data_IF_814215685525
#
_entry.id   IF_814215685525
#
_cell.length_a   1.000
_cell.length_b   1.000
_cell.length_c   1.000
_cell.angle_alpha   90.00
_cell.angle_beta   90.00
_cell.angle_gamma   90.00
#
_symmetry.space_group_name_H-M   'P 1'
#
loop_
_entity.id
_entity.type
_entity.pdbx_description
1 polymer ?
#
# COMPACT_ATOMS: atom_id res chain seq x y z
N UNK A 1 -30.91 40.16 -1.25
CA UNK A 1 -31.24 40.25 -0.48
C UNK A 1 -32.99 40.20 -0.32
N UNK A 2 -33.52 39.31 -0.23
CA UNK A 2 -35.11 39.60 -0.22
C UNK A 2 -35.32 40.37 1.18
N UNK A 3 -36.43 41.65 0.65
CA UNK A 3 -37.13 42.29 2.02
C UNK A 3 -37.21 41.18 3.28
N UNK A 4 -36.86 40.95 4.09
CA UNK A 4 -37.39 40.03 5.20
C UNK A 4 -36.80 38.86 5.34
N UNK A 5 -35.86 38.56 4.18
CA UNK A 5 -34.65 37.46 4.27
C UNK A 5 -33.34 37.94 5.42
N UNK A 6 -33.12 37.77 6.78
CA UNK A 6 -32.40 37.96 7.93
C UNK A 6 -31.15 37.20 7.79
N UNK A 7 -31.41 36.29 7.55
CA UNK A 7 -30.60 35.17 7.45
C UNK A 7 -29.65 34.59 6.30
N UNK A 8 -30.36 34.84 5.03
CA UNK A 8 -29.83 34.93 3.41
C UNK A 8 -30.55 33.31 2.94
N UNK A 9 -31.33 32.90 3.70
CA UNK A 9 -32.24 31.24 3.50
C UNK A 9 -32.85 31.01 2.32
N UNK A 10 -32.83 32.41 1.62
CA UNK A 10 -34.11 32.92 0.37
C UNK A 10 -35.46 32.79 1.03
N UNK A 11 -35.66 32.78 2.16
CA UNK A 11 -37.39 32.43 3.11
C UNK A 11 -37.52 33.45 3.62
N UNK A 12 -38.64 34.24 4.20
CA UNK A 12 -39.48 34.91 4.92
C UNK A 12 -39.76 34.57 6.03
N UNK A 13 -38.68 35.91 6.97
CA UNK A 13 -38.96 35.42 8.60
C UNK A 13 -39.37 36.61 8.82
N UNK A 14 -39.64 36.40 10.21
CA UNK A 14 -40.53 37.79 11.23
C UNK A 14 -39.55 38.15 11.89
N UNK A 15 -40.01 39.61 11.41
CA UNK A 15 -39.36 40.53 12.72
C UNK A 15 -40.72 41.35 13.50
N UNK A 16 -40.59 41.24 14.82
CA UNK A 16 -41.38 42.11 15.53
C UNK A 16 -40.85 42.61 16.38
N UNK A 17 -41.11 44.53 16.26
CA UNK A 17 -40.80 45.27 17.07
C UNK A 17 -41.74 45.41 17.90
N UNK A 18 -41.13 45.70 19.55
CA UNK A 18 -41.30 45.76 20.61
C UNK A 18 -41.72 47.18 20.88
N UNK A 19 -43.06 47.38 21.74
CA UNK A 19 -44.06 48.33 21.71
C UNK A 19 -43.43 49.57 22.68
N UNK A 20 -43.19 50.18 23.00
CA UNK A 20 -42.27 51.46 23.20
C UNK A 20 -41.05 51.23 23.84
N UNK A 21 -39.88 50.42 22.68
CA UNK A 21 -38.89 49.59 22.94
C UNK A 21 -37.70 49.92 22.13
N UNK A 22 -36.32 49.96 22.11
CA UNK A 22 -35.50 49.87 21.28
C UNK A 22 -34.93 49.10 20.77
N UNK A 23 -35.50 47.29 20.74
CA UNK A 23 -35.32 46.32 20.72
C UNK A 23 -35.92 45.26 19.61
N UNK A 24 -35.74 44.66 18.81
CA UNK A 24 -36.27 44.01 17.51
C UNK A 24 -36.31 42.09 17.60
N UNK A 25 -37.34 42.00 17.85
CA UNK A 25 -36.89 40.21 17.89
C UNK A 25 -37.05 39.48 16.11
N UNK A 26 -36.22 38.84 15.99
CA UNK A 26 -36.41 37.80 14.54
C UNK A 26 -36.66 36.90 15.19
N UNK A 27 -37.66 36.69 14.70
CA UNK A 27 -37.69 34.47 14.13
C UNK A 27 -37.87 34.06 13.29
N UNK A 28 -36.66 33.13 12.94
CA UNK A 28 -35.82 32.86 11.64
C UNK A 28 -36.87 31.73 11.57
N UNK A 29 -37.64 31.99 9.83
CA UNK A 29 -38.64 31.04 9.00
C UNK A 29 -37.47 29.61 8.97
N UNK A 30 -36.52 29.68 9.99
CA UNK A 30 -35.65 28.01 9.68
C UNK A 30 -36.36 26.68 10.24
N UNK A 31 -36.46 25.98 9.43
CA UNK A 31 -36.95 24.75 9.45
C UNK A 31 -35.50 23.73 9.91
N UNK A 32 -35.13 23.46 11.17
CA UNK A 32 -33.65 22.60 10.88
C UNK A 32 -34.39 21.47 12.00
N UNK A 33 -34.02 20.39 11.53
CA UNK A 33 -34.18 18.97 12.59
C UNK A 33 -32.26 18.99 12.71
N UNK A 34 -32.11 19.15 13.92
CA UNK A 34 -31.14 19.50 14.71
C UNK A 34 -30.86 18.57 15.27
N UNK A 35 -30.15 16.99 15.64
CA UNK A 35 -30.32 16.51 16.78
C UNK A 35 -29.59 16.68 17.93
N UNK A 36 -28.22 16.93 17.16
CA UNK A 36 -27.20 17.46 18.35
C UNK A 36 -26.48 18.56 18.31
N UNK A 37 -27.12 20.16 18.10
CA UNK A 37 -27.55 21.44 18.00
C UNK A 37 -26.05 22.08 17.48
N UNK A 38 -25.55 21.69 16.07
CA UNK A 38 -24.11 22.11 15.55
C UNK A 38 -24.36 22.97 14.92
N UNK A 39 -25.48 22.83 14.48
CA UNK A 39 -26.11 24.64 13.37
C UNK A 39 -26.45 23.26 12.01
N UNK A 40 -26.10 22.13 11.81
CA UNK A 40 -26.74 21.47 10.59
C UNK A 40 -27.72 20.66 10.82
N UNK A 41 -28.66 20.17 9.62
CA UNK A 41 -29.83 19.86 9.62
C UNK A 41 -29.33 18.45 9.09
N UNK A 42 -30.02 17.73 10.10
CA UNK A 42 -29.98 15.93 9.91
C UNK A 42 -30.97 15.34 8.65
N UNK A 43 -29.96 14.79 7.61
CA UNK A 43 -30.54 14.56 6.36
C UNK A 43 -31.96 13.48 6.23
N UNK A 44 -32.83 13.80 5.44
CA UNK A 44 -33.96 13.31 5.62
C UNK A 44 -35.22 14.25 5.79
N UNK A 45 -35.22 15.47 6.32
CA UNK A 45 -36.29 15.77 6.53
C UNK A 45 -36.60 17.17 5.37
N UNK A 46 -37.26 17.14 4.36
CA UNK A 46 -37.37 17.61 3.35
C UNK A 46 -38.20 19.14 3.28
N UNK A 47 -38.28 19.43 4.69
CA UNK A 47 -38.43 20.87 5.05
C UNK A 47 -37.43 21.74 5.44
N UNK A 48 -36.12 20.99 6.01
CA UNK A 48 -34.56 21.75 6.15
C UNK A 48 -34.58 22.71 5.42
N UNK A 49 -34.03 23.72 5.70
CA UNK A 49 -33.23 25.18 5.10
C UNK A 49 -32.15 25.54 5.70
N UNK A 50 -31.32 24.80 6.49
CA UNK A 50 -30.30 25.06 7.18
C UNK A 50 -29.15 24.14 5.66
N UNK A 51 -27.95 24.21 6.08
CA UNK A 51 -26.79 23.03 4.90
C UNK A 51 -27.28 21.41 6.14
N UNK A 52 -27.03 20.74 5.10
CA UNK A 52 -27.05 19.29 5.12
C UNK A 52 -26.08 19.00 6.89
N UNK A 53 -26.55 18.26 7.58
CA UNK A 53 -25.38 17.71 8.81
C UNK A 53 -24.97 16.14 7.94
N UNK A 54 -23.62 16.31 8.10
CA UNK A 54 -23.11 14.83 7.75
C UNK A 54 -22.68 14.11 9.03
N UNK A 55 -22.74 14.28 10.71
CA UNK A 55 -23.20 13.57 11.91
C UNK A 55 -24.39 13.77 12.05
N UNK A 56 -25.58 13.68 11.83
CA UNK A 56 -26.59 14.14 12.45
C UNK A 56 -27.01 13.82 14.20
N UNK A 57 -25.95 12.74 15.00
CA UNK A 57 -26.08 12.73 16.33
C UNK A 57 -24.57 12.88 17.47
N UNK A 58 -23.44 13.61 16.18
CA UNK A 58 -22.57 14.06 16.70
C UNK A 58 -21.90 15.39 16.73
N UNK A 59 -22.00 16.29 17.17
CA UNK A 59 -21.46 17.81 17.38
C UNK A 59 -20.24 17.63 16.61
N UNK A 60 -20.28 18.48 14.95
CA UNK A 60 -19.54 18.32 14.47
C UNK A 60 -19.57 19.89 13.57
N UNK A 61 -19.27 21.16 14.34
CA UNK A 61 -19.64 22.67 13.50
C UNK A 61 -18.99 22.84 12.32
N UNK A 62 -17.63 22.13 12.39
CA UNK A 62 -16.88 22.18 11.14
C UNK A 62 -17.19 21.56 9.84
N UNK A 63 -18.26 20.73 10.11
CA UNK A 63 -18.57 19.83 9.17
C UNK A 63 -17.48 19.51 8.19
N UNK A 64 -15.88 19.04 8.87
CA UNK A 64 -15.39 18.06 8.00
C UNK A 64 -15.60 17.08 7.22
N UNK A 65 -15.27 16.61 6.79
CA UNK A 65 -15.37 15.64 5.40
C UNK A 65 -13.86 14.60 4.84
N UNK A 66 -13.08 14.61 4.93
CA UNK A 66 -11.92 14.42 4.37
C UNK A 66 -11.58 13.38 3.35
N UNK A 67 -12.60 12.31 3.36
CA UNK A 67 -12.43 11.47 2.27
C UNK A 67 -13.41 11.69 1.25
N UNK A 68 -14.71 12.92 1.64
CA UNK A 68 -15.51 13.19 0.70
C UNK A 68 -16.04 11.99 0.37
N UNK A 69 -16.90 11.31 1.41
CA UNK A 69 -17.97 10.28 0.93
C UNK A 69 -19.22 10.58 1.90
N UNK A 70 -19.42 11.99 2.46
CA UNK A 70 -20.64 12.47 3.28
C UNK A 70 -20.75 12.23 4.23
N UNK A 71 -20.38 11.55 4.84
CA UNK A 71 -20.20 10.92 6.62
C UNK A 71 -19.18 12.13 6.86
N UNK A 72 -19.52 12.68 8.24
CA UNK A 72 -18.38 13.83 8.72
C UNK A 72 -17.69 12.79 9.15
N UNK A 73 -15.81 13.52 9.52
CA UNK A 73 -14.41 12.97 10.58
C UNK A 73 -15.23 12.69 11.98
N UNK A 74 -16.08 13.39 12.45
CA UNK A 74 -16.32 13.16 13.83
C UNK A 74 -17.36 11.74 14.21
N UNK A 75 -17.99 11.65 12.80
CA UNK A 75 -18.73 10.55 12.72
C UNK A 75 -18.39 9.01 12.04
N UNK A 76 -17.72 9.28 11.08
CA UNK A 76 -17.04 8.12 10.20
C UNK A 76 -16.01 7.55 11.03
N UNK A 77 -16.17 5.99 11.13
CA UNK A 77 -15.30 5.48 11.40
C UNK A 77 -14.32 5.12 10.51
N UNK A 78 -14.32 5.39 9.11
CA UNK A 78 -13.53 5.63 8.06
C UNK A 78 -12.95 7.02 7.53
N UNK A 79 -12.89 7.87 8.48
CA UNK A 79 -12.34 9.28 7.78
C UNK A 79 -10.86 9.14 7.33
N UNK A 80 -10.39 8.01 7.28
CA UNK A 80 -8.77 7.49 6.71
C UNK A 80 -8.24 7.51 5.51
N UNK A 81 -7.35 7.36 5.82
CA UNK A 81 -6.14 6.79 4.26
C UNK A 81 -6.15 5.23 4.56
N UNK A 82 -6.09 4.07 3.17
CA UNK A 82 -5.94 3.16 3.30
C UNK A 82 -4.15 2.84 4.01
N UNK A 83 -4.01 1.62 5.10
CA UNK A 83 -2.66 1.58 5.34
C UNK A 83 -2.15 1.30 4.02
N UNK A 84 -0.79 1.78 3.61
CA UNK A 84 0.25 2.04 2.85
C UNK A 84 1.12 0.90 2.72
N UNK A 85 1.26 -0.13 1.91
CA UNK A 85 2.21 -1.34 2.19
C UNK A 85 3.57 -0.63 1.10
N UNK A 86 4.84 -0.40 1.71
CA UNK A 86 5.81 -0.22 1.24
C UNK A 86 6.41 -1.20 -0.29
N UNK A 87 6.16 -0.43 -1.37
CA UNK A 87 6.84 -1.14 -2.40
C UNK A 87 7.96 -1.84 -2.45
N UNK A 88 8.54 -3.31 -2.68
CA UNK A 88 9.96 -4.29 -2.78
C UNK A 88 10.33 -4.02 -4.29
N UNK A 89 9.35 -3.16 -5.15
CA UNK A 89 9.72 -3.46 -7.05
C UNK A 89 8.69 -4.76 -7.13
N UNK A 90 8.43 -4.60 -8.39
CA UNK A 90 7.96 -5.93 -9.02
C UNK A 90 8.43 -6.87 -8.68
N UNK A 91 9.82 -7.14 -8.04
CA UNK A 91 10.65 -8.40 -8.27
C UNK A 91 11.98 -8.54 -7.08
N UNK A 92 11.56 -9.42 -5.87
CA UNK A 92 12.78 -9.91 -4.77
C UNK A 92 13.35 -11.09 -5.19
N UNK A 93 14.54 -10.70 -5.58
CA UNK A 93 15.36 -11.90 -5.69
C UNK A 93 15.93 -12.56 -4.41
N UNK A 94 15.80 -13.96 -4.81
CA UNK A 94 15.70 -14.95 -3.38
C UNK A 94 16.79 -16.08 -3.73
N UNK A 95 17.87 -16.37 -2.76
CA UNK A 95 18.86 -17.34 -2.72
C UNK A 95 18.57 -18.55 -2.83
N UNK A 96 18.56 -19.66 -3.55
CA UNK A 96 18.28 -21.09 -3.50
C UNK A 96 19.29 -21.64 -2.36
N UNK A 97 18.04 -22.36 -1.19
CA UNK A 97 18.73 -23.15 -0.20
C UNK A 97 18.90 -22.38 0.99
N UNK A 98 18.61 -20.91 0.77
CA UNK A 98 19.10 -20.09 1.99
C UNK A 98 17.68 -19.73 2.94
N UNK A 99 17.64 -19.37 4.20
CA UNK A 99 16.23 -18.75 4.87
C UNK A 99 16.04 -17.75 4.14
N UNK A 100 15.09 -17.23 3.68
CA UNK A 100 13.90 -15.95 3.29
C UNK A 100 13.23 -15.81 4.29
N UNK A 101 13.01 -14.46 4.59
CA UNK A 101 11.91 -13.96 4.98
C UNK A 101 11.04 -12.40 4.25
N UNK A 102 10.38 -11.95 4.46
CA UNK A 102 9.38 -10.62 3.79
C UNK A 102 9.02 -10.06 5.13
N UNK A 103 9.26 -9.10 5.15
CA UNK A 103 8.36 -8.52 6.44
C UNK A 103 8.01 -6.82 5.50
N UNK A 104 6.20 -7.13 5.34
CA UNK A 104 5.82 -5.87 4.98
C UNK A 104 6.14 -4.74 5.89
N UNK A 105 6.73 -3.66 5.03
CA UNK A 105 6.35 -2.24 5.78
C UNK A 105 5.29 -1.64 5.73
N UNK A 106 4.36 -1.53 6.28
CA UNK A 106 3.33 -0.34 6.43
C UNK A 106 3.56 0.62 6.98
N UNK A 107 2.71 1.47 6.40
CA UNK A 107 2.66 2.97 7.19
C UNK A 107 1.05 3.54 7.07
N UNK A 108 0.66 3.81 8.34
CA UNK A 108 -0.52 4.13 8.07
C UNK A 108 -0.95 5.63 8.73
N UNK A 109 -1.46 6.49 8.59
CA UNK A 109 -1.58 8.10 8.83
C UNK A 109 -2.01 8.15 10.23
N UNK A 110 -3.12 7.75 10.41
CA UNK A 110 -4.33 7.83 11.28
C UNK A 110 -4.99 6.80 12.65
N UNK A 111 -4.12 5.59 12.10
CA UNK A 111 -4.16 4.41 12.81
C UNK A 111 -3.17 3.76 13.12
N UNK A 112 -3.42 3.36 14.44
CA UNK A 112 -2.55 2.21 14.80
C UNK A 112 -2.37 0.77 14.76
N UNK A 113 -3.39 0.30 14.23
CA UNK A 113 -3.70 -1.57 14.40
C UNK A 113 -4.18 -1.26 13.08
N UNK A 114 -4.00 -2.09 11.99
CA UNK A 114 -4.36 -2.80 10.89
C UNK A 114 -3.55 -4.30 11.02
N UNK A 115 -4.43 -5.39 10.16
CA UNK A 115 -4.57 -6.52 9.89
C UNK A 115 -3.84 -6.91 8.67
N UNK A 116 -2.40 -7.71 8.92
CA UNK A 116 -1.92 -8.36 7.70
C UNK A 116 -2.21 -9.56 7.15
N UNK A 117 -2.57 -9.92 5.74
CA UNK A 117 -3.18 -11.10 5.29
C UNK A 117 -2.69 -10.83 3.95
N UNK A 118 -2.33 -12.41 3.49
CA UNK A 118 -1.42 -12.95 2.73
C UNK A 118 -2.71 -13.75 1.45
N UNK A 119 -2.79 -13.40 0.31
CA UNK A 119 -3.40 -14.08 -0.46
C UNK A 119 -2.82 -15.52 -1.40
N UNK A 120 -2.01 -14.83 -1.85
CA UNK A 120 -0.84 -15.62 -2.34
C UNK A 120 0.59 -15.96 -1.81
N UNK A 121 1.52 -16.62 -1.06
CA UNK A 121 2.46 -16.80 -1.14
C UNK A 121 3.35 -18.03 -1.58
N UNK A 122 4.82 -17.97 -2.20
CA UNK A 122 5.48 -19.04 -2.58
C UNK A 122 5.33 -20.62 -1.77
N UNK A 123 5.32 -21.65 -2.43
CA UNK A 123 4.56 -23.10 -2.14
C UNK A 123 5.90 -23.21 -1.00
N UNK A 124 6.59 -22.75 -0.66
CA UNK A 124 8.14 -22.96 -0.16
C UNK A 124 8.20 -22.55 1.09
N UNK A 125 6.91 -21.38 1.58
CA UNK A 125 6.69 -20.53 2.66
C UNK A 125 6.09 -20.23 3.17
N UNK A 126 5.71 -19.64 4.21
CA UNK A 126 4.81 -19.89 5.37
C UNK A 126 4.52 -18.72 6.25
N UNK A 127 3.89 -18.11 6.45
CA UNK A 127 3.83 -17.15 6.88
C UNK A 127 3.64 -16.92 8.52
N UNK A 128 4.89 -16.89 9.68
CA UNK A 128 4.98 -16.71 10.77
C UNK A 128 4.92 -14.81 10.82
N UNK A 129 4.01 -14.72 12.14
CA UNK A 129 4.35 -13.33 12.95
C UNK A 129 4.51 -12.55 12.12
N UNK A 130 3.29 -12.06 10.80
CA UNK A 130 2.67 -11.02 9.99
C UNK A 130 4.20 -11.49 8.92
N UNK A 131 4.83 -11.94 8.98
CA UNK A 131 5.77 -12.09 7.84
C UNK A 131 6.06 -13.66 7.00
N UNK A 132 6.44 -13.18 5.75
CA UNK A 132 6.14 -14.58 4.64
C UNK A 132 7.63 -15.26 5.12
N UNK A 133 8.10 -16.06 5.82
CA UNK A 133 9.31 -16.57 5.98
C UNK A 133 9.05 -18.71 5.28
N UNK A 134 10.76 -18.48 4.76
CA UNK A 134 10.58 -19.81 4.12
C UNK A 134 11.93 -20.17 3.75
N UNK A 135 12.56 -21.63 3.28
CA UNK A 135 13.79 -22.49 2.44
C UNK A 135 13.24 -22.28 1.17
N UNK A 136 14.31 -21.43 0.10
CA UNK A 136 13.98 -22.53 -1.40
C UNK A 136 14.68 -24.03 -1.25
N UNK A 137 13.04 -24.70 -1.48
CA UNK A 137 14.18 -25.98 -1.74
C UNK A 137 13.24 -26.67 -3.15
N UNK A 138 12.32 -25.50 -4.09
CA UNK A 138 12.24 -25.82 -5.03
C UNK A 138 12.88 -25.01 -6.18
N UNK A 139 13.33 -25.46 -7.43
CA UNK A 139 13.28 -24.90 -8.78
C UNK A 139 12.14 -23.89 -9.77
N UNK A 140 11.21 -23.57 -9.11
CA UNK A 140 9.79 -22.64 -9.27
C UNK A 140 10.65 -21.63 -9.70
N UNK A 141 10.99 -20.95 -10.05
CA UNK A 141 11.83 -19.66 -9.56
C UNK A 141 10.67 -18.21 -9.94
N UNK A 142 9.61 -18.18 -10.28
CA UNK A 142 8.87 -17.14 -10.40
C UNK A 142 7.75 -17.35 -9.37
N UNK A 143 7.18 -17.01 -8.39
CA UNK A 143 6.19 -17.14 -7.52
C UNK A 143 5.92 -15.74 -6.70
N UNK A 144 3.98 -15.07 -6.90
CA UNK A 144 3.65 -14.01 -6.11
C UNK A 144 3.90 -14.68 -4.88
N UNK A 145 3.94 -13.15 -4.41
CA UNK A 145 3.39 -12.78 -3.07
C UNK A 145 2.42 -11.49 -3.19
N UNK A 146 1.16 -11.91 -2.53
CA UNK A 146 -0.04 -10.64 -2.57
C UNK A 146 -0.34 -10.35 -1.38
N UNK A 147 -0.02 -9.35 -0.35
CA UNK A 147 -0.06 -8.98 0.65
C UNK A 147 -1.37 -7.84 0.42
N UNK A 148 -1.85 -8.10 1.30
CA UNK A 148 -3.10 -6.94 2.60
C UNK A 148 -2.72 -6.69 3.52
N UNK A 149 -2.76 -5.21 3.79
CA UNK A 149 -2.86 -4.64 5.09
C UNK A 149 -4.53 -3.87 4.71
N UNK A 150 -5.06 -4.41 5.78
CA UNK A 150 -6.18 -3.65 6.04
C UNK A 150 -6.79 -2.93 7.49
N UNK A 151 -7.29 -2.36 8.01
CA UNK A 151 -7.95 -1.92 8.85
C UNK A 151 -9.82 -2.27 8.56
N UNK A 152 -10.40 -1.03 9.51
CA UNK A 152 -12.00 -1.69 9.59
C UNK A 152 -12.68 -1.45 8.01
N UNK A 153 -12.05 -0.22 7.27
CA UNK A 153 -12.46 0.10 6.37
C UNK A 153 -12.05 -0.10 4.74
N UNK A 154 -10.68 0.22 4.71
CA UNK A 154 -10.05 0.47 4.12
C UNK A 154 -9.10 -0.77 3.99
N UNK A 155 -8.30 -1.06 2.55
CA UNK A 155 -7.10 -2.02 2.77
C UNK A 155 -6.38 -1.33 1.40
N UNK A 156 -5.21 -1.51 1.41
CA UNK A 156 -4.26 -1.82 0.24
C UNK A 156 -3.58 -3.22 0.00
N UNK A 157 -3.32 -3.64 -1.39
CA UNK A 157 -3.05 -4.68 -1.96
C UNK A 157 -2.02 -4.60 -2.54
N UNK A 158 -0.54 -5.19 -2.47
CA UNK A 158 0.37 -5.20 -2.95
C UNK A 158 0.54 -6.83 -3.92
N UNK A 159 0.99 -7.12 -5.03
CA UNK A 159 1.99 -7.95 -5.87
C UNK A 159 3.19 -8.23 -6.29
N UNK A 160 3.61 -8.80 -6.09
CA UNK A 160 5.16 -9.16 -6.16
C UNK A 160 5.66 -10.40 -6.80
N UNK A 161 6.86 -10.45 -7.73
CA UNK A 161 7.19 -11.64 -7.65
C UNK A 161 8.40 -12.10 -6.70
N UNK A 162 8.65 -13.25 -6.29
CA UNK A 162 9.88 -13.75 -5.59
C UNK A 162 10.89 -14.46 -6.93
N UNK A 163 11.84 -14.14 -7.16
CA UNK A 163 12.76 -14.74 -8.17
C UNK A 163 13.43 -15.35 -7.40
N UNK A 164 14.10 -17.08 -7.55
CA UNK A 164 14.57 -17.64 -7.04
C UNK A 164 15.90 -17.83 -7.87
N UNK A 165 17.37 -17.63 -7.14
CA UNK A 165 18.86 -17.65 -8.40
C UNK A 165 19.62 -18.72 -7.50
N UNK A 166 20.05 -18.93 -8.51
CA UNK A 166 21.50 -20.11 -7.94
C UNK A 166 22.89 -19.55 -8.09
N UNK A 167 24.01 -19.38 -7.13
CA UNK A 167 25.40 -18.69 -7.41
C UNK A 167 25.84 -19.42 -8.80
N UNK A 168 26.44 -18.54 -9.74
CA UNK A 168 26.96 -19.40 -11.00
C UNK A 168 25.87 -19.62 -12.11
N UNK A 169 24.99 -19.77 -11.63
CA UNK A 169 23.65 -19.71 -13.01
C UNK A 169 23.13 -18.75 -13.16
N UNK A 170 23.62 -18.28 -14.54
CA UNK A 170 24.21 -16.54 -15.00
C UNK A 170 23.06 -16.84 -16.38
N UNK A 171 22.76 -17.97 -16.62
CA UNK A 171 21.34 -17.44 -17.64
C UNK A 171 20.17 -17.87 -17.65
N UNK A 172 20.45 -18.04 -15.73
CA UNK A 172 18.73 -18.49 -15.70
C UNK A 172 17.98 -19.51 -15.71
N UNK A 173 18.71 -20.96 -16.59
CA UNK A 173 18.58 -21.91 -17.00
C UNK A 173 17.90 -23.12 -16.04
N UNK A 174 18.64 -23.33 -14.41
CA UNK A 174 18.41 -23.78 -13.60
C UNK A 174 19.96 -25.09 -13.45
N UNK A 175 20.39 -24.73 -14.15
CA UNK A 175 21.78 -25.70 -14.01
C UNK A 175 23.09 -25.12 -14.19
N UNK A 176 23.93 -25.52 -13.11
CA UNK A 176 25.48 -24.49 -13.29
C UNK A 176 26.12 -25.56 -14.56
N UNK A 177 26.25 -24.97 -15.57
CA UNK A 177 26.70 -25.58 -16.66
C UNK A 177 27.87 -24.38 -17.31
N UNK A 178 28.38 -25.14 -18.63
CA UNK A 178 29.28 -24.13 -19.58
C UNK A 178 28.36 -23.14 -19.97
N UNK A 179 27.03 -23.48 -20.29
CA UNK A 179 26.35 -22.54 -20.85
C UNK A 179 26.13 -20.96 -20.34
N UNK A 180 26.43 -21.33 -18.54
CA UNK A 180 26.69 -20.07 -17.80
C UNK A 180 27.42 -19.48 -17.99
N UNK A 181 28.71 -20.17 -18.52
CA UNK A 181 30.56 -19.28 -18.78
C UNK A 181 30.31 -18.63 -20.32
N UNK A 182 29.64 -19.27 -21.02
CA UNK A 182 29.56 -18.85 -22.33
C UNK A 182 28.67 -17.50 -22.10
N UNK A 183 27.35 -17.76 -21.49
CA UNK A 183 26.87 -16.65 -21.16
C UNK A 183 27.46 -14.96 -20.66
N UNK A 184 28.24 -16.05 -19.87
CA UNK A 184 28.86 -14.21 -19.33
C UNK A 184 30.17 -13.85 -19.92
N UNK A 185 30.69 -14.94 -20.89
CA UNK A 185 31.35 -14.19 -22.06
C UNK A 185 30.96 -13.29 -22.95
N UNK A 186 29.61 -13.76 -23.85
CA UNK A 186 28.74 -12.89 -24.27
C UNK A 186 28.40 -11.22 -23.48
N UNK A 187 27.93 -11.56 -22.29
CA UNK A 187 27.80 -10.24 -21.80
C UNK A 187 28.79 -9.38 -21.77
N UNK A 188 30.32 -10.18 -21.26
CA UNK A 188 31.31 -9.03 -20.79
C UNK A 188 31.93 -8.74 -22.78
N UNK A 189 31.99 -9.26 -23.42
CA UNK A 189 32.54 -9.29 -24.26
C UNK A 189 31.26 -8.68 -25.73
N UNK A 190 30.45 -9.12 -25.99
CA UNK A 190 29.50 -9.08 -27.27
C UNK A 190 28.16 -8.17 -26.81
N UNK A 191 28.22 -7.75 -25.25
CA UNK A 191 26.79 -6.56 -25.32
C UNK A 191 25.93 -7.46 -24.88
N UNK A 192 25.61 -9.14 -24.50
CA UNK A 192 24.68 -9.65 -24.13
C UNK A 192 23.86 -9.57 -22.72
N UNK A 193 22.67 -9.33 -22.75
CA UNK A 193 22.08 -9.00 -21.26
C UNK A 193 22.80 -9.61 -19.97
N UNK A 194 22.41 -8.97 -19.14
CA UNK A 194 23.49 -9.00 -17.66
C UNK A 194 22.14 -10.28 -16.94
N UNK A 195 23.16 -10.60 -16.48
CA UNK A 195 22.56 -11.98 -15.21
C UNK A 195 21.79 -11.10 -14.35
N UNK A 196 20.78 -12.21 -14.41
CA UNK A 196 19.26 -11.67 -13.65
C UNK A 196 19.14 -12.73 -12.14
N UNK A 197 19.65 -12.63 -11.34
CA UNK A 197 19.99 -11.21 -10.58
C UNK A 197 21.45 -11.20 -11.22
N UNK A 198 22.34 -9.68 -10.73
CA UNK A 198 23.58 -9.58 -11.55
C UNK A 198 24.56 -10.43 -10.66
N UNK A 199 24.14 -10.78 -9.48
CA UNK A 199 25.08 -11.52 -8.23
C UNK A 199 25.02 -13.15 -8.61
N UNK A 200 24.65 -13.56 -9.56
CA UNK A 200 24.07 -14.55 -9.91
C UNK A 200 25.10 -15.15 -10.98
N UNK A 201 26.02 -13.90 -11.84
CA UNK A 201 27.44 -13.91 -12.62
C UNK A 201 28.37 -13.77 -12.00
N UNK A 202 28.48 -13.11 -10.44
CA UNK A 202 29.76 -13.18 -9.78
C UNK A 202 29.87 -14.38 -9.17
N UNK A 203 30.30 -15.96 -9.84
CA UNK A 203 30.66 -17.06 -9.27
C UNK A 203 32.12 -17.22 -8.42
N UNK A 204 32.69 -15.91 -8.15
CA UNK A 204 34.19 -16.31 -7.30
C UNK A 204 34.14 -15.20 -6.13
N UNK A 205 32.69 -14.38 -5.95
CA UNK A 205 32.27 -13.70 -5.22
C UNK A 205 33.29 -12.05 -4.64
N UNK A 206 33.99 -12.03 -6.19
CA UNK A 206 35.09 -10.59 -5.97
C UNK A 206 34.32 -9.65 -6.15
N UNK A 207 33.26 -9.55 -6.42
CA UNK A 207 32.00 -8.78 -6.48
C UNK A 207 32.06 -7.97 -7.95
N UNK A 208 33.01 -8.45 -8.78
CA UNK A 208 32.57 -8.31 -10.42
C UNK A 208 32.55 -9.09 -11.27
N UNK A 209 31.45 -9.14 -12.04
CA UNK A 209 30.80 -9.94 -13.19
C UNK A 209 32.10 -9.87 -14.07
N UNK A 210 32.78 -10.81 -14.20
CA UNK A 210 34.31 -10.91 -15.01
C UNK A 210 34.86 -12.07 -15.64
N UNK A 211 35.57 -12.23 -16.72
CA UNK A 211 35.85 -13.69 -17.13
C UNK A 211 36.51 -14.42 -16.15
N UNK A 212 37.35 -13.63 -14.67
CA UNK A 212 37.09 -14.73 -13.69
C UNK A 212 35.99 -15.97 -13.42
N UNK A 213 34.74 -15.38 -13.54
CA UNK A 213 33.82 -15.89 -12.80
C UNK A 213 33.43 -17.27 -14.25
N UNK A 214 33.52 -16.62 -15.14
CA UNK A 214 33.60 -17.94 -16.78
C UNK A 214 34.95 -18.92 -16.36
N UNK A 215 35.68 -18.52 -16.19
CA UNK A 215 36.97 -19.39 -15.53
C UNK A 215 36.53 -20.08 -14.25
N UNK A 216 35.81 -19.78 -12.99
CA UNK A 216 35.40 -20.41 -12.36
C UNK A 216 34.68 -21.30 -12.20
N UNK A 217 33.03 -20.73 -12.96
CA UNK A 217 31.95 -22.25 -13.70
C UNK A 217 32.77 -22.94 -14.32
N UNK A 218 34.14 -22.52 -15.06
CA UNK A 218 34.41 -23.75 -15.99
C UNK A 218 34.95 -25.09 -14.73
N UNK A 219 35.63 -23.89 -13.93
CA UNK A 219 36.48 -24.82 -13.04
C UNK A 219 35.99 -25.77 -12.20
N UNK A 220 34.54 -24.99 -11.57
CA UNK A 220 33.66 -26.21 -11.07
C UNK A 220 32.98 -27.46 -11.84
N UNK A 221 32.35 -26.95 -13.01
CA UNK A 221 32.05 -27.60 -13.51
C UNK A 221 32.97 -29.04 -14.31
N UNK A 222 33.99 -28.75 -14.56
CA UNK A 222 35.08 -29.86 -15.66
C UNK A 222 36.20 -30.42 -14.47
N UNK A 223 36.45 -29.57 -13.73
CA UNK A 223 37.77 -30.01 -12.90
C UNK A 223 37.04 -30.40 -11.24
N UNK A 224 35.89 -30.46 -10.76
CA UNK A 224 36.09 -30.88 -9.64
C UNK A 224 36.03 -29.14 -8.22
N UNK A 225 36.16 -28.07 -8.86
CA UNK A 225 36.16 -26.90 -8.28
C UNK A 225 35.10 -26.53 -6.96
N UNK A 226 35.49 -25.79 -6.27
CA UNK A 226 34.50 -25.23 -5.30
C UNK A 226 33.19 -24.96 -5.76
N UNK A 227 32.19 -25.05 -5.47
CA UNK A 227 30.90 -24.47 -5.99
C UNK A 227 30.84 -22.86 -6.09
N UNK A 228 29.85 -22.10 -6.81
CA UNK A 228 30.36 -21.11 -7.48
C UNK A 228 29.49 -20.64 -6.36
N UNK A 229 29.97 -19.34 -5.56
CA UNK A 229 29.20 -18.42 -4.64
C UNK A 229 28.99 -17.37 -5.33
N UNK A 230 28.11 -16.34 -4.49
CA UNK A 230 27.41 -15.48 -4.73
C UNK A 230 27.11 -14.43 -3.26
N UNK A 231 27.46 -13.12 -3.16
CA UNK A 231 27.28 -12.51 -2.39
C UNK A 231 25.67 -12.22 -2.41
#
# INVERSE_FOLDING_TARGET
MSPADFNGDGRLDLAVADRDGDKISVLLNQICVDADADHFGDPGYPENTCPDDNCPTVYNPDQADYDLDGLGDACDPCDDFPPTIASPGDTISVKFNVPYAYYPAITDSDNTTFDISYLQIPHWCTVQNDSVVGVTRDTIFLEPITVIAADTCNADTISFYTLVYLCGNANADLMINVGDAVFLINYIFRGGPAPQPARAGDANCDGKISVGDAVYIISYVFRGGPAPCCP
#
